data_IF_877609666710
#
_entry.id   IF_877609666710
#
_cell.length_a   1.000
_cell.length_b   1.000
_cell.length_c   1.000
_cell.angle_alpha   90.00
_cell.angle_beta   90.00
_cell.angle_gamma   90.00
#
_symmetry.space_group_name_H-M   'P 1'
#
loop_
_entity.id
_entity.type
_entity.pdbx_description
1 polymer ?
#
# COMPACT_ATOMS: atom_id res chain seq x y z
N UNK A 1 6.97 -1.32 -14.93
CA UNK A 1 8.18 -1.23 -13.68
C UNK A 1 8.59 -2.24 -14.52
N UNK A 2 9.86 -2.45 -13.88
CA UNK A 2 10.47 -4.04 -13.97
C UNK A 2 10.18 -4.80 -12.95
N UNK A 3 10.85 -6.11 -13.51
CA UNK A 3 10.44 -7.09 -12.30
C UNK A 3 11.44 -6.51 -10.80
N UNK A 4 12.47 -6.11 -11.16
CA UNK A 4 13.38 -5.73 -9.94
C UNK A 4 12.87 -4.69 -9.29
N UNK A 5 12.33 -3.83 -10.12
CA UNK A 5 11.89 -2.79 -9.03
C UNK A 5 10.34 -2.84 -8.70
N UNK A 6 9.63 -3.58 -9.07
CA UNK A 6 8.44 -4.38 -8.42
C UNK A 6 8.34 -4.76 -7.08
N UNK A 7 9.99 -5.68 -7.16
CA UNK A 7 10.31 -6.64 -5.81
C UNK A 7 10.47 -5.61 -5.01
N UNK A 8 11.76 -4.20 -5.37
CA UNK A 8 11.96 -3.39 -4.30
C UNK A 8 10.59 -2.88 -3.80
N UNK A 9 9.67 -2.31 -4.77
CA UNK A 9 8.70 -1.64 -4.24
C UNK A 9 7.85 -2.72 -2.92
N UNK A 10 7.64 -3.82 -3.21
CA UNK A 10 6.85 -4.41 -2.59
C UNK A 10 7.71 -4.76 -1.39
N UNK A 11 8.71 -5.11 -1.29
CA UNK A 11 9.74 -5.22 0.20
C UNK A 11 9.92 -4.13 0.55
N UNK A 12 9.34 -2.93 0.05
CA UNK A 12 9.64 -1.46 0.59
C UNK A 12 8.26 -1.63 1.73
N UNK A 13 6.83 -1.90 0.82
CA UNK A 13 6.08 -2.05 1.39
C UNK A 13 5.82 -2.69 2.99
N UNK A 14 5.74 -3.79 2.49
CA UNK A 14 6.35 -4.83 3.64
C UNK A 14 7.15 -4.41 5.06
N UNK A 15 8.30 -3.49 4.29
CA UNK A 15 9.39 -2.81 5.85
C UNK A 15 8.67 -1.79 6.60
N UNK A 16 7.56 -0.80 5.76
CA UNK A 16 7.15 0.09 6.23
C UNK A 16 6.26 0.47 6.37
N UNK A 17 5.43 0.09 5.57
CA UNK A 17 3.41 0.32 5.90
C UNK A 17 2.94 -1.09 6.56
N UNK A 18 3.64 -2.46 5.70
CA UNK A 18 2.79 -3.38 6.49
C UNK A 18 2.66 -3.11 7.90
N UNK A 19 3.97 -3.39 8.66
CA UNK A 19 3.70 -3.34 10.15
C UNK A 19 2.57 -2.52 11.24
N UNK A 20 2.56 -0.91 10.25
CA UNK A 20 1.55 -0.61 10.94
C UNK A 20 -0.18 -1.15 10.64
N UNK A 21 -0.10 -0.86 9.07
CA UNK A 21 -1.57 -1.71 8.02
C UNK A 21 -2.18 -2.66 9.21
N UNK A 22 -1.43 -3.77 9.60
CA UNK A 22 -1.90 -4.57 9.86
C UNK A 22 -3.07 -4.40 11.36
N UNK A 23 -3.30 -3.15 11.94
CA UNK A 23 -3.27 -3.03 13.39
C UNK A 23 -4.68 -1.94 12.89
N UNK A 24 -4.85 -1.43 11.64
CA UNK A 24 -5.62 -0.52 10.85
C UNK A 24 -6.97 -1.23 10.38
N UNK A 25 -7.81 -0.37 10.28
CA UNK A 25 -9.11 -1.35 9.24
C UNK A 25 -8.93 -0.76 7.87
N UNK A 26 -9.12 -1.75 6.69
CA UNK A 26 -9.35 -1.44 5.65
C UNK A 26 -9.95 0.20 5.13
N UNK A 27 -10.82 0.94 5.76
CA UNK A 27 -11.26 2.15 5.33
C UNK A 27 -10.27 3.02 5.94
N UNK A 28 -9.65 2.89 6.95
CA UNK A 28 -8.61 3.77 7.00
C UNK A 28 -7.27 3.94 6.63
N UNK A 29 -6.93 2.42 6.07
CA UNK A 29 -5.83 2.48 5.47
C UNK A 29 -6.27 3.29 3.95
N UNK A 30 -7.47 2.95 3.14
CA UNK A 30 -7.91 3.48 1.54
C UNK A 30 -8.26 5.24 2.21
N UNK A 31 -8.48 5.66 3.20
CA UNK A 31 -8.67 7.42 3.79
C UNK A 31 -7.35 7.84 3.69
N UNK A 32 -6.20 7.15 4.25
CA UNK A 32 -4.63 7.93 4.72
C UNK A 32 -4.28 7.95 3.10
N UNK A 33 -4.34 6.30 2.45
CA UNK A 33 -3.91 6.60 0.89
C UNK A 33 -4.31 7.62 0.06
N UNK A 34 -5.97 7.79 0.19
CA UNK A 34 -6.52 8.47 -0.78
C UNK A 34 -5.90 10.07 -0.70
N UNK A 35 -5.25 10.54 0.63
CA UNK A 35 -5.10 11.75 1.08
C UNK A 35 -3.88 12.08 0.82
N UNK A 36 -3.03 10.95 0.85
CA UNK A 36 -1.78 11.52 0.40
C UNK A 36 -1.49 11.51 -1.10
N UNK A 37 -2.27 10.30 -1.76
CA UNK A 37 -1.98 11.02 -3.38
C UNK A 37 -2.86 12.09 -3.94
N UNK A 38 -3.64 12.51 -3.27
CA UNK A 38 -4.74 13.60 -3.34
C UNK A 38 -3.76 14.89 -3.06
N UNK A 39 -2.64 15.20 -1.78
CA UNK A 39 -1.81 15.79 -1.15
C UNK A 39 -0.86 16.36 -2.40
N UNK A 40 -0.05 14.76 -3.01
CA UNK A 40 0.86 14.62 -4.02
C UNK A 40 1.06 15.03 -5.35
N UNK A 41 0.77 15.86 -6.35
CA UNK A 41 0.30 16.01 -7.53
C UNK A 41 1.50 15.20 -8.35
N UNK A 42 2.23 14.89 -7.99
CA UNK A 42 3.89 14.29 -8.53
C UNK A 42 3.19 12.92 -8.95
N UNK A 43 2.49 12.06 -8.00
CA UNK A 43 1.95 10.75 -8.00
C UNK A 43 1.44 10.19 -9.18
N UNK A 44 1.13 9.42 -10.04
CA UNK A 44 0.85 8.92 -11.02
C UNK A 44 -0.94 8.66 -10.95
N UNK A 45 -1.59 9.24 -11.04
CA UNK A 45 -3.35 8.81 -11.19
C UNK A 45 -3.73 7.24 -11.03
N UNK A 46 -4.33 6.63 -9.87
CA UNK A 46 -4.55 5.51 -10.10
C UNK A 46 -3.21 4.68 -8.87
N UNK A 47 -2.19 5.52 -8.45
CA UNK A 47 -1.12 4.82 -8.05
C UNK A 47 -1.86 4.71 -6.35
N UNK A 48 -2.41 5.64 -5.41
CA UNK A 48 -3.38 5.28 -4.52
C UNK A 48 -3.72 4.04 -4.76
N UNK A 49 -4.81 3.73 -5.16
CA UNK A 49 -5.87 2.50 -5.72
C UNK A 49 -4.59 1.29 -5.72
N UNK A 50 -3.45 1.15 -6.43
CA UNK A 50 -2.74 -0.04 -6.54
C UNK A 50 -1.94 -0.62 -5.22
N UNK A 51 -1.29 0.67 -4.78
CA UNK A 51 -1.08 0.80 -2.81
C UNK A 51 -2.06 0.49 -2.73
N UNK A 52 -3.44 0.72 -2.55
CA UNK A 52 -3.90 0.18 -1.28
C UNK A 52 -4.49 -1.30 -1.73
N UNK A 53 -4.60 -2.10 -2.86
CA UNK A 53 -4.88 -3.29 -2.71
C UNK A 53 -3.73 -3.98 -2.44
N UNK A 54 -2.46 -3.59 -2.70
CA UNK A 54 -1.10 -4.38 -2.09
C UNK A 54 -1.08 -4.49 -0.60
N UNK A 55 -1.33 -3.88 -0.12
CA UNK A 55 -0.76 -3.61 1.22
C UNK A 55 -2.25 -4.23 2.04
N UNK A 56 -3.51 -4.50 1.27
CA UNK A 56 -4.37 -5.02 1.58
C UNK A 56 -4.16 -7.01 1.57
N UNK A 57 -3.41 -7.23 0.17
CA UNK A 57 -3.30 -8.11 -0.14
C UNK A 57 -2.23 -8.66 1.40
N UNK A 58 -1.45 -8.53 1.44
CA UNK A 58 -0.03 -8.43 1.66
C UNK A 58 -0.81 -8.60 3.92
N UNK A 59 -1.73 -7.63 3.76
CA UNK A 59 -2.14 -7.94 5.45
C UNK A 59 -2.72 -9.03 6.21
N UNK A 60 -3.69 -9.55 4.61
CA UNK A 60 -4.67 -10.87 5.38
C UNK A 60 -3.99 -11.76 4.87
N UNK A 61 -3.09 -11.81 4.05
CA UNK A 61 -1.32 -13.12 3.58
C UNK A 61 -1.18 -13.21 5.03
N UNK A 62 -0.34 -12.21 5.93
CA UNK A 62 -0.11 -12.28 7.20
C UNK A 62 -0.73 -12.53 8.30
N UNK A 63 -2.12 -12.42 8.33
CA UNK A 63 -3.01 -12.57 9.18
C UNK A 63 -3.37 -13.88 9.17
N UNK A 64 -3.05 -14.65 8.15
CA UNK A 64 -3.68 -15.72 7.55
C UNK A 64 -4.70 -15.98 7.50
N UNK A 65 -5.38 -15.15 6.57
CA UNK A 65 -6.97 -15.10 5.97
C UNK A 65 -6.97 -14.63 4.62
#
# INVERSE_FOLDING_TARGET
>A
MTNEEELIFIDKIKETILPIAIYLSDEEIKKIIDQVEKSNDTLPEGFGNMLFEQVIIMKYNRLGK
#
